data_IF_328197166222
#
_entry.id   IF_328197166222
#
_cell.length_a   1.000
_cell.length_b   1.000
_cell.length_c   1.000
_cell.angle_alpha   90.00
_cell.angle_beta   90.00
_cell.angle_gamma   90.00
#
_symmetry.space_group_name_H-M   'P 1'
#
loop_
_entity.id
_entity.type
_entity.pdbx_description
1 polymer ?
#
# COMPACT_ATOMS: atom_id res chain seq x y z
N UNK A 1 4.86 13.15 5.94
CA UNK A 1 4.23 12.46 6.76
C UNK A 1 4.85 11.24 6.30
N UNK A 2 5.08 10.45 6.52
CA UNK A 2 5.86 8.88 6.28
C UNK A 2 5.45 7.67 6.85
N UNK A 3 3.99 7.42 5.86
CA UNK A 3 3.61 5.92 6.41
C UNK A 3 4.44 5.19 7.23
N UNK A 4 3.90 5.12 8.93
CA UNK A 4 4.92 4.49 9.58
C UNK A 4 5.39 2.90 9.51
N UNK A 5 5.70 2.03 8.69
CA UNK A 5 5.88 0.84 8.38
C UNK A 5 6.20 0.56 7.16
N UNK A 6 5.80 1.65 5.94
CA UNK A 6 6.45 1.16 4.59
C UNK A 6 7.76 1.84 4.20
N UNK A 7 8.28 1.27 4.22
CA UNK A 7 9.94 1.08 3.50
C UNK A 7 9.71 1.56 2.17
N UNK A 8 10.75 1.64 1.21
CA UNK A 8 11.09 2.13 0.07
C UNK A 8 10.76 1.40 -0.65
N UNK A 9 11.06 -0.04 -0.53
CA UNK A 9 11.11 -1.34 -1.85
C UNK A 9 9.03 -1.35 -1.39
N UNK A 10 8.43 -1.07 -0.61
CA UNK A 10 6.72 -1.05 -0.68
C UNK A 10 6.09 -0.07 -0.93
N UNK A 11 6.84 1.30 -1.08
CA UNK A 11 5.92 2.32 -1.47
C UNK A 11 5.93 2.40 -2.89
N UNK A 12 7.56 2.06 -3.56
CA UNK A 12 7.25 1.63 -4.92
C UNK A 12 6.63 0.68 -5.60
N UNK A 13 6.28 -0.33 -4.68
CA UNK A 13 5.31 -1.42 -4.98
C UNK A 13 3.79 -0.61 -4.74
N UNK A 14 3.21 0.18 -4.48
CA UNK A 14 2.43 1.07 -4.18
C UNK A 14 1.94 1.82 -5.43
N UNK A 15 2.85 2.39 -6.28
CA UNK A 15 3.26 3.71 -6.81
C UNK A 15 3.21 2.55 -8.22
N UNK A 16 3.82 1.50 -8.35
CA UNK A 16 3.59 0.52 -9.53
C UNK A 16 2.64 0.09 -9.33
N UNK A 17 2.24 -0.39 -8.55
CA UNK A 17 0.20 -1.13 -8.62
C UNK A 17 -0.72 0.10 -8.82
N UNK A 18 -0.44 1.16 -8.72
CA UNK A 18 -1.16 2.72 -8.98
C UNK A 18 -1.02 2.96 -10.43
N UNK A 19 -0.13 2.61 -11.26
CA UNK A 19 0.44 3.34 -12.54
C UNK A 19 -0.22 2.23 -13.17
N UNK A 20 -0.10 0.54 -12.90
CA UNK A 20 -0.22 -0.76 -13.64
C UNK A 20 -2.06 -0.76 -13.67
N UNK A 21 -2.53 -0.70 -12.05
CA UNK A 21 -3.85 -0.79 -12.46
C UNK A 21 -4.72 0.41 -11.59
N UNK A 22 -4.12 1.40 -11.63
CA UNK A 22 -4.68 2.49 -11.83
C UNK A 22 -4.88 3.20 -10.12
N UNK A 23 -6.36 4.09 -9.66
CA UNK A 23 -6.61 3.79 -8.39
C UNK A 23 -6.90 2.87 -7.13
N UNK A 24 -6.62 2.79 -6.56
CA UNK A 24 -7.08 1.67 -5.74
C UNK A 24 -8.39 2.04 -5.42
N UNK A 25 -9.60 0.78 -5.54
CA UNK A 25 -10.89 0.64 -5.22
C UNK A 25 -11.24 0.10 -3.77
N UNK A 26 -9.96 -0.07 -2.93
CA UNK A 26 -10.38 -0.49 -1.76
C UNK A 26 -9.07 -0.47 -1.03
N UNK A 27 -8.60 -0.09 0.23
CA UNK A 27 -7.81 -1.01 1.14
C UNK A 27 -7.08 -2.02 0.57
N UNK A 28 -8.41 -2.98 0.60
CA UNK A 28 -7.80 -4.54 0.29
C UNK A 28 -6.61 -4.81 -0.99
N UNK A 29 -6.94 -3.48 -1.75
CA UNK A 29 -6.05 -3.47 -3.29
C UNK A 29 -4.66 -3.50 -2.77
N UNK A 30 -4.27 -3.08 -1.68
CA UNK A 30 -3.02 -2.78 -1.10
C UNK A 30 -2.42 -4.32 -0.77
N UNK A 31 -3.26 -5.36 -0.10
CA UNK A 31 -2.84 -6.50 -0.07
C UNK A 31 -2.35 -7.43 -1.33
N UNK A 32 -3.13 -7.20 -2.11
CA UNK A 32 -2.54 -7.63 -3.43
C UNK A 32 -1.27 -7.14 -3.65
N UNK A 33 -0.29 -6.17 -3.54
CA UNK A 33 0.53 -5.93 -3.85
C UNK A 33 2.05 -6.48 -2.92
N UNK A 34 3.15 -7.20 -3.87
CA UNK A 34 3.75 -7.95 -3.56
C UNK A 34 4.72 -7.05 -2.68
N UNK A 35 5.30 -7.50 -1.32
CA UNK A 35 5.73 -7.05 -0.25
C UNK A 35 4.77 -6.36 0.87
N UNK A 36 3.16 -5.99 0.48
CA UNK A 36 2.29 -5.36 1.57
C UNK A 36 1.50 -6.90 1.70
N UNK A 37 2.08 -7.47 3.24
CA UNK A 37 1.54 -8.53 4.08
C UNK A 37 0.93 -7.76 5.12
N UNK A 38 -0.22 -8.76 5.68
CA UNK A 38 -0.72 -8.02 6.97
C UNK A 38 -0.66 -7.36 7.90
N UNK A 39 0.88 -7.69 8.15
CA UNK A 39 1.53 -6.83 9.50
C UNK A 39 2.09 -5.26 8.69
N UNK A 40 2.30 -5.01 7.30
CA UNK A 40 2.30 -3.67 7.21
C UNK A 40 0.79 -3.37 6.61
N UNK A 41 0.42 -4.03 5.94
CA UNK A 41 -1.43 -3.44 5.92
C UNK A 41 -1.91 -3.34 7.34
N UNK A 42 -1.94 -3.81 7.97
CA UNK A 42 -2.76 -2.73 9.38
C UNK A 42 -1.66 -1.63 9.77
N UNK A 43 -0.64 -1.44 9.74
CA UNK A 43 0.50 -0.16 10.19
C UNK A 43 -0.02 0.92 9.22
N UNK A 44 -0.50 0.43 7.88
CA UNK A 44 -1.26 1.53 7.14
C UNK A 44 -2.52 1.76 6.76
N UNK A 45 -3.34 0.65 6.49
CA UNK A 45 -4.92 1.03 6.90
C UNK A 45 -5.42 2.18 7.43
N UNK A 46 -4.64 2.55 8.69
CA UNK A 46 -5.35 3.48 9.57
C UNK A 46 -4.82 4.93 8.50
N UNK A 47 -3.73 4.56 8.11
CA UNK A 47 -3.47 6.40 7.68
C UNK A 47 -4.26 6.31 5.93
N UNK A 48 -4.43 5.42 5.78
CA UNK A 48 -4.93 5.56 4.34
C UNK A 48 -6.67 5.48 4.06
N UNK A 49 -6.84 6.73 3.41
CA UNK A 49 -8.40 7.08 2.84
C UNK A 49 -8.63 6.66 1.52
N UNK A 50 -9.55 6.52 1.11
CA UNK A 50 -9.81 6.11 -0.69
C UNK A 50 -10.64 7.54 -0.73
#
# INVERSE_FOLDING_TARGET
MTLTGIGEAKAQSILDYREEHGKFGSIEDLMLIEGIKEGVFNKIKEDITI
#
